data_IF_294138230565
#
_entry.id   IF_294138230565
#
_cell.length_a   1.000
_cell.length_b   1.000
_cell.length_c   1.000
_cell.angle_alpha   90.00
_cell.angle_beta   90.00
_cell.angle_gamma   90.00
#
_symmetry.space_group_name_H-M   'P 1'
#
loop_
_entity.id
_entity.type
_entity.pdbx_description
1 polymer ?
#
# COMPACT_ATOMS: atom_id res chain seq x y z
N UNK A 1 -1.81 3.73 -10.36
CA UNK A 1 -2.00 3.36 -9.46
C UNK A 1 -0.95 2.22 -8.85
N UNK A 2 -1.06 2.06 -7.87
CA UNK A 2 0.31 1.08 -6.87
C UNK A 2 -0.84 0.23 -5.76
N UNK A 3 -1.10 -0.82 -6.46
CA UNK A 3 -1.27 -1.49 -5.68
C UNK A 3 -1.01 -2.10 -4.28
N UNK A 4 -0.78 -1.76 -3.16
CA UNK A 4 -0.33 -2.50 -1.90
C UNK A 4 -1.06 -3.76 -1.03
N UNK A 5 -1.83 -3.68 -1.60
CA UNK A 5 -2.66 -4.73 -1.07
C UNK A 5 -2.19 -6.16 -0.56
N UNK A 6 -2.21 -7.06 0.37
CA UNK A 6 -1.85 -8.47 0.04
C UNK A 6 -2.71 -9.27 0.03
N UNK A 7 -4.21 -9.15 -0.16
CA UNK A 7 -5.24 -9.72 -1.19
C UNK A 7 -6.15 -8.73 -1.81
N UNK A 8 -6.07 -8.79 -2.87
CA UNK A 8 -6.88 -7.82 -3.89
C UNK A 8 -7.84 -8.60 -5.16
N UNK A 9 -7.83 -10.02 -4.39
CA UNK A 9 -9.00 -10.56 -5.47
C UNK A 9 -10.70 -11.22 -4.92
N UNK A 10 -10.64 -10.82 -3.46
CA UNK A 10 -11.93 -10.77 -2.66
C UNK A 10 -13.12 -10.17 -4.06
N UNK A 11 -13.91 -11.21 -4.00
CA UNK A 11 -15.66 -10.79 -4.25
C UNK A 11 -16.49 -9.68 -3.80
N UNK A 12 -16.20 -9.59 -2.65
CA UNK A 12 -16.46 -7.99 -1.55
C UNK A 12 -16.23 -7.04 -2.35
N UNK A 13 -15.09 -7.04 -2.72
CA UNK A 13 -14.36 -5.93 -3.17
C UNK A 13 -15.08 -5.11 -4.48
N UNK A 14 -16.17 -5.88 -5.03
CA UNK A 14 -16.35 -5.57 -5.94
C UNK A 14 -15.44 -5.30 -7.26
N UNK A 15 -15.90 -3.74 -8.04
CA UNK A 15 -14.64 -3.49 -8.82
C UNK A 15 -13.15 -3.55 -8.40
N UNK A 16 -13.34 -3.18 -7.04
CA UNK A 16 -11.77 -2.85 -6.99
C UNK A 16 -10.69 -3.89 -6.98
N UNK A 17 -11.81 -5.16 -7.37
CA UNK A 17 -10.46 -6.72 -7.47
C UNK A 17 -9.63 -6.51 -8.60
N UNK A 18 -8.27 -7.51 -8.17
CA UNK A 18 -7.61 -7.18 -9.29
C UNK A 18 -7.89 -7.36 -10.77
N UNK A 19 -8.59 -8.32 -10.80
CA UNK A 19 -9.33 -8.53 -12.23
C UNK A 19 -10.02 -7.33 -13.20
N UNK A 20 -10.76 -6.59 -12.39
CA UNK A 20 -11.62 -5.73 -12.70
C UNK A 20 -11.12 -4.63 -12.76
N UNK A 21 -10.46 -4.10 -11.80
CA UNK A 21 -9.75 -2.61 -11.31
C UNK A 21 -9.11 -1.83 -12.67
N UNK A 22 -7.71 -2.63 -13.30
CA UNK A 22 -7.37 -2.16 -14.47
C UNK A 22 -7.61 -1.56 -15.33
N UNK A 23 -8.99 -2.62 -15.43
CA UNK A 23 -9.69 -1.83 -16.82
C UNK A 23 -10.67 -0.58 -16.74
N UNK A 24 -11.50 0.07 -15.32
CA UNK A 24 -11.85 0.72 -15.29
C UNK A 24 -10.57 2.21 -14.66
N UNK A 25 -9.67 2.07 -14.32
CA UNK A 25 -8.40 2.84 -14.42
C UNK A 25 -8.21 3.47 -15.67
N UNK A 26 -7.77 2.44 -17.00
CA UNK A 26 -7.37 2.57 -18.21
C UNK A 26 -8.50 3.27 -18.60
N UNK A 27 -9.81 2.94 -18.84
CA UNK A 27 -11.13 3.19 -19.38
C UNK A 27 -11.87 4.85 -18.79
N UNK A 28 -11.54 5.01 -17.42
CA UNK A 28 -12.18 6.44 -17.03
C UNK A 28 -11.61 7.64 -16.42
N UNK A 29 -10.03 7.31 -16.24
CA UNK A 29 -8.80 7.99 -16.20
C UNK A 29 -7.34 8.12 -17.27
N UNK A 30 -7.48 6.56 -17.58
CA UNK A 30 -6.14 6.58 -17.88
C UNK A 30 -4.85 6.23 -17.36
N UNK A 31 -5.27 5.70 -15.65
CA UNK A 31 -4.29 5.19 -15.12
C UNK A 31 -3.80 3.60 -15.61
N UNK A 32 -2.46 3.35 -15.67
CA UNK A 32 -2.09 2.44 -15.27
C UNK A 32 -1.89 1.53 -13.49
N UNK A 33 -2.09 0.03 -14.12
CA UNK A 33 -1.90 -0.04 -12.73
C UNK A 33 -1.25 -1.36 -12.74
N UNK A 34 -0.60 -1.24 -11.09
CA UNK A 34 0.61 -2.40 -10.88
C UNK A 34 -0.01 -3.09 -9.52
N UNK A 35 0.32 -4.05 -9.02
CA UNK A 35 0.16 -5.06 -7.91
C UNK A 35 1.43 -5.14 -7.02
N UNK A 36 2.20 -4.77 -6.21
CA UNK A 36 3.17 -5.09 -5.27
C UNK A 36 2.88 -5.41 -4.38
N UNK A 37 2.43 -6.49 -3.97
CA UNK A 37 2.59 -7.25 -2.84
C UNK A 37 3.50 -7.24 -1.63
N UNK A 38 4.66 -7.64 -2.26
CA UNK A 38 6.28 -7.22 -1.35
C UNK A 38 5.73 -5.84 -0.48
N UNK A 39 5.07 -4.79 -0.77
CA UNK A 39 4.65 -3.97 0.11
C UNK A 39 3.70 -3.62 0.64
N UNK A 40 3.09 -4.94 1.32
CA UNK A 40 2.10 -5.91 1.90
C UNK A 40 2.67 -5.40 2.62
N UNK A 41 1.70 -5.70 4.31
CA UNK A 41 2.03 -6.11 5.28
C UNK A 41 1.97 -7.80 4.95
N UNK A 42 2.25 -8.74 6.18
CA UNK A 42 2.19 -10.53 6.00
C UNK A 42 1.24 -10.29 6.90
N UNK A 43 0.19 -11.57 6.31
CA UNK A 43 -0.94 -12.30 7.20
C UNK A 43 -0.74 -11.89 8.69
N UNK A 44 0.52 -12.49 9.41
CA UNK A 44 0.95 -12.50 10.31
C UNK A 44 0.79 -11.20 11.27
N UNK A 45 1.28 -9.92 10.38
CA UNK A 45 1.32 -8.42 11.39
C UNK A 45 -0.42 -8.03 10.95
N UNK A 46 -1.41 -8.50 9.77
CA UNK A 46 -2.20 -8.07 9.74
C UNK A 46 -3.15 -9.10 10.96
N UNK A 47 -2.86 -10.17 11.06
CA UNK A 47 -3.86 -10.85 12.21
C UNK A 47 -3.32 -10.68 13.74
N UNK A 48 -2.48 -10.08 13.93
CA UNK A 48 -1.69 -9.86 14.99
C UNK A 48 -2.41 -8.55 15.34
N UNK A 49 -2.86 -7.78 14.32
CA UNK A 49 -3.00 -6.27 14.75
C UNK A 49 -4.83 -6.64 14.77
N UNK A 50 -5.64 -7.34 13.87
CA UNK A 50 -6.76 -7.24 13.45
C UNK A 50 -7.79 -8.08 14.51
N UNK A 51 -7.15 -9.47 14.34
CA UNK A 51 -7.89 -10.44 15.56
C UNK A 51 -7.31 -10.84 16.70
N UNK A 52 -5.92 -10.59 16.79
CA UNK A 52 -5.67 -10.89 18.35
C UNK A 52 -5.31 -9.52 19.36
N UNK A 53 -6.07 -8.21 18.70
CA UNK A 53 -5.98 -6.67 19.14
C UNK A 53 -4.68 -6.53 19.82
N UNK A 54 -3.88 -6.08 19.11
CA UNK A 54 -2.83 -5.65 18.76
C UNK A 54 -2.53 -4.70 18.73
N UNK A 55 -1.52 -3.70 19.09
CA UNK A 55 -1.60 -2.24 19.46
C UNK A 55 -1.46 -1.69 18.47
N UNK A 56 -1.71 -0.55 17.91
CA UNK A 56 -1.29 0.09 16.30
C UNK A 56 -0.06 0.61 16.12
N UNK A 57 1.35 0.88 16.99
CA UNK A 57 2.21 1.50 17.52
C UNK A 57 3.30 -0.60 17.45
N UNK A 58 2.32 -1.55 17.90
CA UNK A 58 2.81 -2.76 17.32
C UNK A 58 3.04 -3.13 15.52
N UNK A 59 2.11 -2.99 15.34
CA UNK A 59 1.49 -3.10 13.81
C UNK A 59 2.48 -1.91 12.98
N UNK A 60 2.74 -1.15 13.17
CA UNK A 60 2.93 0.37 12.34
C UNK A 60 5.13 -0.07 12.44
N UNK A 61 5.22 -0.61 14.16
CA UNK A 61 7.05 -1.24 14.21
C UNK A 61 7.24 -2.25 13.31
N UNK A 62 6.26 -3.12 13.22
CA UNK A 62 6.40 -4.62 12.40
C UNK A 62 6.53 -4.57 11.29
N UNK A 63 5.20 -3.68 10.60
CA UNK A 63 5.64 -3.31 9.07
C UNK A 63 6.41 -2.23 9.35
N UNK A 64 6.89 -1.40 9.50
CA UNK A 64 8.02 -0.46 8.79
C UNK A 64 9.60 -0.93 8.60
N UNK A 65 9.80 -2.31 9.90
CA UNK A 65 10.86 -3.05 10.11
C UNK A 65 10.56 -3.88 8.70
N UNK A 66 9.63 -4.45 8.21
CA UNK A 66 9.23 -5.01 7.34
C UNK A 66 9.46 -4.65 6.13
N UNK A 67 9.40 -3.25 5.60
CA UNK A 67 9.80 -2.73 4.42
C UNK A 67 11.65 -2.47 4.23
N UNK A 68 11.46 -2.37 5.65
CA UNK A 68 13.41 -2.40 5.58
C UNK A 68 13.91 -3.86 5.43
N UNK A 69 13.14 -4.49 5.85
CA UNK A 69 14.14 -6.20 5.34
C UNK A 69 13.96 -6.55 4.02
N UNK A 70 12.72 -5.84 3.45
CA UNK A 70 12.71 -5.91 1.88
C UNK A 70 13.23 -5.57 0.98
N UNK A 71 14.21 -4.51 1.64
CA UNK A 71 14.46 -2.98 0.88
C UNK A 71 13.88 -2.36 -0.32
N UNK A 72 12.22 -2.18 0.39
CA UNK A 72 11.53 -1.48 -0.55
C UNK A 72 11.90 -0.49 -1.19
N UNK A 73 12.93 0.31 -0.53
CA UNK A 73 13.23 1.48 -1.39
C UNK A 73 14.02 1.30 -2.72
N UNK A 74 14.21 0.03 -2.87
CA UNK A 74 14.99 -0.82 -3.98
C UNK A 74 14.04 -1.41 -5.10
N UNK A 75 12.86 -1.21 -4.40
CA UNK A 75 11.34 -2.09 -5.54
C UNK A 75 11.09 -0.94 -6.38
N UNK A 76 10.90 0.79 -5.91
CA UNK A 76 10.53 1.64 -6.40
C UNK A 76 11.85 2.82 -6.40
N UNK A 77 11.38 4.11 -7.13
CA UNK A 77 12.28 5.53 -7.31
C UNK A 77 11.41 6.49 -7.13
N UNK A 78 11.45 7.60 -7.34
CA UNK A 78 11.16 8.75 -7.07
C UNK A 78 10.20 8.72 -8.63
N UNK A 79 11.22 8.63 -9.40
CA UNK A 79 10.34 8.72 -11.06
C UNK A 79 9.20 8.07 -10.88
N UNK A 80 8.95 6.29 -10.60
CA UNK A 80 8.17 5.44 -10.33
C UNK A 80 7.12 5.74 -9.70
N UNK A 81 7.57 6.86 -8.30
CA UNK A 81 5.96 7.32 -7.72
C UNK A 81 5.91 8.36 -7.95
N UNK A 82 6.37 9.41 -8.83
CA UNK A 82 5.36 10.17 -9.71
C UNK A 82 4.37 10.57 -10.01
N UNK A 83 2.95 11.23 -9.42
CA UNK A 83 1.76 10.84 -9.86
C UNK A 83 1.18 9.76 -9.09
N UNK A 84 1.65 8.80 -8.54
CA UNK A 84 1.64 7.70 -8.02
C UNK A 84 0.41 7.45 -6.72
N UNK A 85 -0.67 6.38 -7.16
CA UNK A 85 -1.75 6.77 -5.86
C UNK A 85 -1.09 5.10 -5.46
N UNK A 86 -0.79 5.10 -3.93
CA UNK A 86 -0.90 3.66 -3.32
C UNK A 86 -2.47 3.18 -2.97
N UNK A 87 -2.63 2.02 -3.07
CA UNK A 87 -4.18 1.44 -2.82
C UNK A 87 -4.13 0.11 -1.74
N UNK A 88 -4.68 0.72 -0.51
CA UNK A 88 -5.35 -0.30 0.27
C UNK A 88 -6.43 -0.56 0.68
N UNK A 89 -7.17 -1.23 1.56
CA UNK A 89 -8.24 -1.67 1.80
C UNK A 89 -9.27 -0.76 2.76
N UNK A 90 -8.48 0.02 3.49
CA UNK A 90 -8.76 1.43 4.67
C UNK A 90 -9.03 2.66 4.19
N UNK A 91 -10.50 2.64 4.09
CA UNK A 91 -10.86 4.17 3.78
C UNK A 91 -10.20 5.25 4.09
N UNK A 92 -9.84 5.25 5.70
CA UNK A 92 -9.15 6.28 5.53
C UNK A 92 -7.44 6.45 5.96
N UNK A 93 -6.23 7.29 6.25
CA UNK A 93 -5.13 6.59 6.30
C UNK A 93 -4.24 6.79 7.74
N UNK A 94 -6.12 7.22 8.67
CA UNK A 94 -5.08 6.67 10.23
C UNK A 94 -5.49 5.03 9.90
N UNK A 95 -4.58 4.62 10.82
CA UNK A 95 -4.61 3.45 10.72
C UNK A 95 -4.13 1.95 9.72
N UNK A 96 -3.65 2.83 9.03
CA UNK A 96 -3.53 2.23 7.16
C UNK A 96 -2.35 2.47 6.90
N UNK A 97 -1.94 1.46 6.26
CA UNK A 97 -0.13 0.55 6.03
C UNK A 97 -0.03 1.78 4.86
N UNK A 98 -0.82 1.71 3.83
CA UNK A 98 -0.70 2.83 2.49
C UNK A 98 0.37 3.95 3.47
N UNK A 99 -0.73 4.65 4.80
CA UNK A 99 -0.03 5.92 4.93
C UNK A 99 1.67 5.54 5.57
N UNK A 100 1.81 4.18 6.44
CA UNK A 100 3.08 3.83 6.87
C UNK A 100 4.31 4.12 5.24
N UNK A 101 3.37 3.20 4.66
CA UNK A 101 4.45 2.97 3.25
C UNK A 101 5.03 4.65 2.68
N UNK A 102 3.87 5.32 2.16
CA UNK A 102 3.96 6.68 1.77
C UNK A 102 4.89 7.57 2.43
N UNK A 103 5.50 7.22 4.04
CA UNK A 103 5.96 8.52 5.10
C UNK A 103 7.40 7.50 5.08
N UNK A 104 7.27 5.94 4.61
CA UNK A 104 8.53 5.29 4.29
C UNK A 104 9.25 5.74 3.36
N UNK A 105 8.64 5.94 2.04
CA UNK A 105 9.20 6.70 0.92
C UNK A 105 9.75 8.07 1.34
N UNK A 106 8.58 8.53 1.70
CA UNK A 106 9.17 10.22 1.96
C UNK A 106 10.56 10.38 3.02
N UNK A 107 10.39 9.72 3.58
CA UNK A 107 11.87 9.29 4.25
C UNK A 107 13.11 8.99 3.54
N UNK A 108 12.98 7.78 2.85
CA UNK A 108 13.84 7.67 1.59
C UNK A 108 14.31 8.18 0.79
N UNK A 109 13.63 9.14 0.17
CA UNK A 109 13.49 9.79 -1.01
C UNK A 109 12.92 11.39 -1.06
N UNK A 110 13.64 12.40 -1.06
CA UNK A 110 13.58 13.81 -0.66
C UNK A 110 12.65 14.39 -1.55
N UNK A 111 12.74 13.86 -2.48
CA UNK A 111 12.12 14.19 -3.64
C UNK A 111 10.49 14.06 -3.52
N UNK A 112 9.84 13.11 -2.67
CA UNK A 112 8.73 12.62 -2.66
C UNK A 112 7.63 13.10 -1.30
N UNK A 113 6.78 14.36 -2.23
CA UNK A 113 6.15 14.66 -1.48
C UNK A 113 4.34 13.83 -1.19
N UNK A 114 3.82 13.95 -0.31
CA UNK A 114 2.63 12.89 0.09
C UNK A 114 1.29 14.30 0.14
N UNK A 115 0.31 13.24 -0.34
CA UNK A 115 -1.47 14.10 0.01
C UNK A 115 -1.93 13.03 -0.07
N UNK A 116 -3.22 12.84 1.07
CA UNK A 116 -3.73 11.89 1.70
C UNK A 116 -5.38 12.53 1.22
N UNK A 117 -5.51 11.48 0.18
CA UNK A 117 -7.16 11.33 -0.07
C UNK A 117 -8.41 10.80 0.29
#
# INVERSE_FOLDING_TARGET
VIDIRLRNTSHLAGFSKMQDLPFFLESICGAAYIHIPQLAPTERILDDFKKNKGSWDEYETAYLRLLEERGAEHMTSPAFLHMGCLLCSETKPDYCHRRLASDFFARKFSEVSITHL
#
